data_IF_006208079553
#
_entry.id   IF_006208079553
#
_cell.length_a   1.000
_cell.length_b   1.000
_cell.length_c   1.000
_cell.angle_alpha   90.00
_cell.angle_beta   90.00
_cell.angle_gamma   90.00
#
_symmetry.space_group_name_H-M   'P 1'
#
loop_
_entity.id
_entity.type
_entity.pdbx_description
1 polymer ?
#
# COMPACT_ATOMS: atom_id res chain seq x y z
N UNK A 1 20.61 12.92 -22.74
CA UNK A 1 19.92 12.02 -22.07
C UNK A 1 21.38 11.12 -21.64
N UNK A 2 21.25 10.79 -20.30
CA UNK A 2 22.22 9.76 -19.42
C UNK A 2 21.48 8.49 -19.42
N UNK A 3 21.55 7.37 -19.58
CA UNK A 3 21.13 6.03 -18.90
C UNK A 3 21.97 5.22 -18.70
N UNK A 4 21.44 5.12 -17.57
CA UNK A 4 22.77 3.80 -16.92
C UNK A 4 21.90 2.54 -16.88
N UNK A 5 22.34 1.48 -16.59
CA UNK A 5 21.67 -0.34 -15.61
C UNK A 5 21.29 -0.32 -14.22
N UNK A 6 22.06 0.25 -13.77
CA UNK A 6 22.18 0.47 -12.03
C UNK A 6 21.43 1.54 -11.37
N UNK A 7 20.94 1.05 -10.55
CA UNK A 7 19.59 2.08 -9.67
C UNK A 7 19.98 2.78 -9.25
N UNK A 8 21.32 3.51 -9.08
CA UNK A 8 21.73 5.41 -7.83
C UNK A 8 22.85 5.64 -8.80
N UNK A 9 22.53 6.92 -8.32
CA UNK A 9 23.80 7.53 -8.91
C UNK A 9 23.76 8.45 -9.82
N UNK A 10 22.75 8.40 -11.01
CA UNK A 10 22.42 8.76 -12.38
C UNK A 10 22.34 10.15 -12.01
N UNK A 11 21.74 10.80 -10.87
CA UNK A 11 21.63 12.10 -11.13
C UNK A 11 23.23 13.11 -11.08
N UNK A 12 24.10 12.33 -9.87
CA UNK A 12 25.38 12.46 -10.09
C UNK A 12 26.20 12.34 -11.44
N UNK A 13 25.99 11.32 -11.81
CA UNK A 13 26.90 11.24 -13.35
C UNK A 13 26.59 12.03 -14.21
N UNK A 14 25.17 12.56 -14.28
CA UNK A 14 24.33 13.77 -15.33
C UNK A 14 25.04 14.85 -14.65
N UNK A 15 25.23 15.14 -13.43
CA UNK A 15 25.83 16.73 -13.29
C UNK A 15 26.82 16.73 -12.91
N UNK A 16 27.63 15.28 -12.81
CA UNK A 16 29.13 15.90 -13.18
C UNK A 16 29.95 15.91 -14.39
N UNK A 17 28.51 15.34 -15.47
CA UNK A 17 28.87 15.08 -16.87
C UNK A 17 28.49 16.57 -17.19
N UNK A 18 27.85 17.50 -17.20
CA UNK A 18 27.72 18.39 -17.25
C UNK A 18 28.64 19.70 -16.89
N UNK A 19 29.14 19.25 -15.50
CA UNK A 19 30.25 20.03 -15.22
C UNK A 19 31.25 19.97 -15.96
N UNK A 20 32.15 18.88 -16.43
CA UNK A 20 33.24 18.76 -17.22
C UNK A 20 32.69 19.25 -18.52
N UNK A 21 31.51 19.10 -19.11
CA UNK A 21 31.39 19.92 -20.64
C UNK A 21 31.52 21.23 -20.29
N UNK A 22 31.04 21.91 -18.94
CA UNK A 22 31.05 23.28 -18.78
C UNK A 22 32.47 23.82 -18.58
N UNK A 23 33.15 23.33 -18.03
CA UNK A 23 34.48 23.40 -17.79
C UNK A 23 35.32 23.58 -18.76
N UNK A 24 34.93 22.76 -20.09
CA UNK A 24 35.80 22.34 -21.29
C UNK A 24 35.30 23.81 -22.05
N UNK A 25 34.27 24.20 -22.38
CA UNK A 25 33.63 25.30 -22.97
C UNK A 25 34.17 26.43 -22.31
N UNK A 26 34.40 26.58 -21.50
CA UNK A 26 35.08 27.94 -20.07
C UNK A 26 36.43 27.35 -20.68
N UNK A 27 37.87 27.06 -20.78
CA UNK A 27 38.74 26.52 -21.23
C UNK A 27 38.86 27.18 -22.64
N UNK A 28 37.86 26.49 -23.55
CA UNK A 28 38.53 27.12 -24.94
C UNK A 28 37.64 28.37 -25.23
N UNK A 29 37.14 29.00 -24.33
CA UNK A 29 36.57 30.86 -24.51
C UNK A 29 37.17 31.79 -24.04
N UNK A 30 37.76 31.10 -22.26
CA UNK A 30 38.25 32.08 -21.94
C UNK A 30 39.39 32.83 -22.01
N UNK A 31 39.76 32.67 -23.34
CA UNK A 31 40.61 33.90 -24.25
C UNK A 31 40.30 34.94 -25.18
N UNK A 32 38.63 34.87 -25.45
CA UNK A 32 37.73 35.49 -26.25
C UNK A 32 36.87 36.63 -25.37
N UNK A 33 36.50 35.63 -23.87
CA UNK A 33 35.86 36.03 -23.41
C UNK A 33 36.41 36.03 -21.54
N UNK A 34 36.78 36.90 -20.64
CA UNK A 34 37.12 36.81 -19.36
C UNK A 34 36.55 36.97 -18.63
N UNK A 35 35.19 37.32 -19.05
CA UNK A 35 34.07 37.59 -17.64
C UNK A 35 33.02 36.71 -18.14
N UNK A 36 32.91 35.68 -18.52
CA UNK A 36 32.15 34.60 -18.36
C UNK A 36 32.31 33.67 -17.06
N UNK A 37 30.91 33.18 -17.11
CA UNK A 37 30.69 32.68 -15.77
C UNK A 37 30.02 31.31 -15.90
N UNK A 38 29.64 30.34 -15.10
CA UNK A 38 29.15 29.23 -15.04
C UNK A 38 28.58 28.96 -14.20
N UNK A 39 27.26 29.40 -14.71
CA UNK A 39 25.90 29.65 -13.25
C UNK A 39 25.92 28.28 -12.99
N UNK A 40 24.62 28.22 -11.79
CA UNK A 40 23.66 26.75 -11.29
C UNK A 40 23.45 25.92 -12.11
N UNK A 41 24.02 24.88 -12.09
CA UNK A 41 23.97 23.23 -12.29
C UNK A 41 22.87 22.56 -11.87
N UNK A 42 21.29 22.23 -12.58
CA UNK A 42 20.63 22.00 -11.42
C UNK A 42 19.96 20.38 -12.46
N UNK A 43 19.81 19.48 -11.51
CA UNK A 43 18.78 18.36 -12.25
C UNK A 43 17.00 19.12 -12.54
N UNK A 44 16.76 18.96 -13.42
CA UNK A 44 15.02 19.15 -13.83
C UNK A 44 14.34 18.30 -14.10
N UNK A 45 14.54 17.10 -14.35
CA UNK A 45 13.80 16.22 -14.57
C UNK A 45 14.83 14.83 -14.28
N UNK A 46 14.24 14.13 -13.20
CA UNK A 46 14.57 12.38 -13.30
C UNK A 46 13.25 11.46 -13.89
N UNK A 47 13.43 10.62 -14.31
CA UNK A 47 12.32 9.64 -14.71
C UNK A 47 13.33 7.97 -14.28
N UNK A 48 12.58 7.08 -13.00
CA UNK A 48 12.97 6.01 -13.15
C UNK A 48 14.16 6.07 -11.41
N UNK A 49 13.76 5.14 -10.61
CA UNK A 49 14.59 4.79 -9.45
C UNK A 49 13.25 4.16 -8.33
N UNK A 50 14.02 3.60 -7.29
CA UNK A 50 13.13 2.77 -6.43
C UNK A 50 12.51 3.83 -5.52
N UNK A 51 12.41 4.82 -5.88
CA UNK A 51 11.61 5.72 -5.24
C UNK A 51 10.41 6.63 -6.08
N UNK A 52 10.34 6.16 -7.40
CA UNK A 52 9.72 6.93 -8.43
C UNK A 52 8.36 5.95 -8.52
N UNK A 53 7.91 5.32 -7.96
CA UNK A 53 7.29 4.25 -7.89
C UNK A 53 6.07 5.45 -6.70
N UNK A 54 5.90 5.98 -6.86
CA UNK A 54 4.81 7.10 -6.12
C UNK A 54 2.99 7.28 -7.76
N UNK A 55 3.06 5.76 -7.31
CA UNK A 55 1.65 5.62 -8.58
C UNK A 55 0.68 6.28 -7.89
N UNK A 56 0.21 7.61 -8.89
CA UNK A 56 -0.94 8.80 -8.66
C UNK A 56 -2.56 7.45 -7.87
N UNK A 57 -2.80 6.48 -8.58
CA UNK A 57 -3.77 5.29 -8.60
C UNK A 57 -4.17 5.44 -6.94
N UNK A 58 -5.34 5.72 -6.77
CA UNK A 58 -5.99 5.63 -5.44
C UNK A 58 -7.26 4.67 -5.41
N UNK A 59 -6.75 3.38 -4.98
CA UNK A 59 -8.23 2.66 -4.87
C UNK A 59 -9.21 2.97 -4.77
N UNK A 60 -10.60 2.73 -4.55
CA UNK A 60 -11.70 2.87 -3.85
C UNK A 60 -11.86 1.54 -2.57
N UNK A 61 -11.36 2.08 -1.24
CA UNK A 61 -11.32 1.13 -0.60
C UNK A 61 -12.88 1.20 0.63
N UNK A 62 -13.15 0.01 1.04
CA UNK A 62 -13.95 -0.72 1.63
C UNK A 62 -13.62 -1.36 3.15
N UNK A 63 -13.71 -0.94 4.48
CA UNK A 63 -13.68 -1.50 5.51
C UNK A 63 -14.67 -1.80 6.52
N UNK A 64 -14.49 -3.09 7.08
CA UNK A 64 -15.20 -4.56 7.61
C UNK A 64 -15.11 -4.42 8.82
N UNK A 65 -15.55 -4.16 10.03
CA UNK A 65 -15.06 -4.21 11.41
C UNK A 65 -16.08 -5.63 11.55
N UNK A 66 -15.24 -6.70 12.42
CA UNK A 66 -15.75 -7.83 12.74
C UNK A 66 -15.62 -7.64 13.99
N UNK A 67 -16.53 -8.09 14.71
CA UNK A 67 -16.64 -8.28 16.60
C UNK A 67 -18.02 -8.34 16.91
N UNK A 68 -18.20 -8.96 17.84
CA UNK A 68 -19.79 -9.32 18.32
C UNK A 68 -20.38 -8.47 19.46
N UNK A 69 -19.04 -7.66 20.37
CA UNK A 69 -19.31 -6.93 20.84
C UNK A 69 -19.41 -5.20 20.77
N UNK A 70 -19.11 -4.88 19.43
CA UNK A 70 -18.82 -3.71 18.70
C UNK A 70 -20.28 -3.54 17.45
N UNK A 71 -20.88 -4.93 17.21
CA UNK A 71 -22.25 -5.30 16.67
C UNK A 71 -23.06 -5.35 17.50
N UNK A 72 -22.84 -5.21 18.81
CA UNK A 72 -23.99 -5.39 20.33
C UNK A 72 -24.28 -3.83 20.57
N UNK A 73 -23.29 -3.44 20.37
CA UNK A 73 -23.33 -1.63 20.81
C UNK A 73 -22.60 -2.12 22.46
N UNK A 74 -21.94 -2.43 22.51
CA UNK A 74 -21.48 -2.80 23.74
C UNK A 74 -19.61 -2.04 23.95
N UNK A 75 -19.49 -2.46 22.66
CA UNK A 75 -17.59 -1.99 22.28
C UNK A 75 -17.90 -0.87 21.22
N UNK A 76 -16.80 0.07 20.96
CA UNK A 76 -16.29 1.34 20.63
C UNK A 76 -15.22 0.69 18.97
N UNK A 77 -16.07 0.58 18.09
CA UNK A 77 -14.82 0.71 17.09
C UNK A 77 -13.47 1.40 17.19
N UNK A 78 -12.50 0.77 17.57
CA UNK A 78 -11.19 1.52 17.52
C UNK A 78 -10.09 1.61 16.07
N UNK A 79 -10.47 0.14 15.74
CA UNK A 79 -9.57 -0.37 14.23
C UNK A 79 -10.15 0.52 12.92
N UNK A 80 -11.77 0.27 12.63
CA UNK A 80 -12.15 0.35 11.93
C UNK A 80 -11.67 1.83 11.92
N UNK A 81 -11.97 2.88 12.47
CA UNK A 81 -11.60 4.23 12.18
C UNK A 81 -10.12 4.81 11.65
N UNK A 82 -9.01 3.81 12.40
CA UNK A 82 -7.68 4.12 12.61
C UNK A 82 -7.40 3.97 10.50
N UNK A 83 -8.04 2.75 9.95
CA UNK A 83 -7.99 2.18 8.71
C UNK A 83 -8.49 3.24 7.87
N UNK A 84 -9.93 3.56 7.99
CA UNK A 84 -10.08 4.56 7.34
C UNK A 84 -9.69 5.80 7.50
N UNK A 85 -9.15 6.56 8.27
CA UNK A 85 -8.49 7.46 8.15
C UNK A 85 -7.26 7.42 7.47
N UNK A 86 -6.58 6.19 7.82
CA UNK A 86 -5.47 6.34 7.12
C UNK A 86 -5.11 6.62 5.88
N UNK A 87 -6.51 5.52 4.97
CA UNK A 87 -6.45 5.10 3.62
C UNK A 87 -6.89 6.78 2.92
N UNK A 88 -7.53 7.20 3.50
CA UNK A 88 -8.41 8.72 3.30
C UNK A 88 -7.47 9.67 3.50
N UNK A 89 -6.49 9.78 4.22
CA UNK A 89 -4.94 10.99 4.50
C UNK A 89 -4.21 10.33 3.13
N UNK A 90 -4.16 9.50 2.61
CA UNK A 90 -2.98 9.37 1.98
C UNK A 90 -4.15 9.81 -0.03
N UNK A 91 -5.27 9.45 0.35
CA UNK A 91 -6.47 10.30 -0.61
C UNK A 91 -7.17 9.29 -1.35
N UNK A 92 -7.46 7.80 -0.93
CA UNK A 92 -8.26 6.57 -1.10
C UNK A 92 -9.57 7.38 -0.79
N UNK A 93 -10.60 6.82 -1.49
CA UNK A 93 -11.88 6.78 -1.61
C UNK A 93 -12.18 5.81 -0.44
N UNK A 94 -12.41 5.80 0.81
CA UNK A 94 -13.28 5.42 1.68
C UNK A 94 -14.78 5.63 1.95
N UNK A 95 -15.97 5.25 0.70
CA UNK A 95 -16.90 5.07 1.20
C UNK A 95 -17.57 4.38 1.95
N UNK A 96 -17.52 3.14 1.72
CA UNK A 96 -18.23 1.43 2.31
C UNK A 96 -17.37 1.20 3.93
N UNK A 97 -18.19 1.27 4.55
CA UNK A 97 -17.64 1.10 6.04
C UNK A 97 -19.09 0.03 6.07
N UNK A 98 -18.83 -1.03 7.16
CA UNK A 98 -19.92 -1.69 7.81
C UNK A 98 -19.32 -2.31 9.17
N UNK A 99 -20.08 -2.74 10.07
CA UNK A 99 -20.04 -3.73 11.29
C UNK A 99 -20.86 -4.74 11.11
N UNK A 100 -19.80 -6.08 11.20
CA UNK A 100 -20.68 -7.04 11.43
C UNK A 100 -20.50 -8.26 12.73
N UNK A 101 -20.53 -9.24 13.13
CA UNK A 101 -20.66 -9.72 14.08
C UNK A 101 -19.94 -10.68 13.58
N UNK A 102 -19.08 -11.99 14.52
CA UNK A 102 -18.30 -12.54 14.41
C UNK A 102 -18.88 -13.77 13.74
N UNK A 103 -18.27 -14.51 12.65
CA UNK A 103 -18.97 -15.79 11.91
C UNK A 103 -20.04 -14.88 11.15
N UNK A 104 -20.38 -14.03 11.05
CA UNK A 104 -21.76 -13.50 10.22
C UNK A 104 -21.80 -14.09 8.83
N UNK A 105 -22.79 -14.74 8.53
CA UNK A 105 -23.04 -15.05 6.80
C UNK A 105 -22.89 -13.95 5.96
N UNK A 106 -23.53 -12.64 6.71
CA UNK A 106 -23.43 -11.44 6.04
C UNK A 106 -22.33 -10.85 5.12
N UNK A 107 -21.04 -11.33 5.77
CA UNK A 107 -19.79 -11.32 5.51
C UNK A 107 -19.39 -11.69 3.89
N UNK A 108 -19.60 -12.42 3.51
CA UNK A 108 -19.54 -12.88 2.04
C UNK A 108 -20.38 -12.12 0.87
N UNK A 109 -21.86 -11.92 1.53
CA UNK A 109 -22.63 -11.23 0.65
C UNK A 109 -22.25 -9.49 0.79
N UNK A 110 -22.21 -9.35 1.63
CA UNK A 110 -21.29 -7.88 1.61
C UNK A 110 -19.80 -7.61 0.87
N UNK A 111 -18.83 -8.30 0.56
CA UNK A 111 -18.10 -8.50 0.04
C UNK A 111 -18.01 -8.52 -1.29
N UNK A 112 -18.84 -9.11 -1.47
CA UNK A 112 -19.36 -9.41 -3.01
C UNK A 112 -20.44 -8.15 -3.61
N UNK A 113 -21.06 -7.62 -2.92
CA UNK A 113 -22.03 -6.13 -2.96
C UNK A 113 -20.95 -5.50 -3.58
N UNK A 114 -20.13 -4.86 -2.02
CA UNK A 114 -18.72 -4.10 -2.49
C UNK A 114 -18.07 -4.06 -3.56
N UNK A 115 -17.80 -5.32 -4.15
CA UNK A 115 -17.13 -5.81 -5.55
C UNK A 115 -18.04 -5.24 -6.54
N UNK A 116 -19.03 -5.51 -6.62
CA UNK A 116 -20.29 -4.78 -7.74
C UNK A 116 -20.56 -3.51 -7.50
N UNK A 117 -19.90 -2.46 -6.85
CA UNK A 117 -19.98 -1.39 -6.29
C UNK A 117 -18.64 -0.53 -6.66
N UNK A 118 -17.96 -1.77 -7.36
CA UNK A 118 -16.50 -0.91 -7.59
C UNK A 118 -15.61 -0.80 -6.65
N UNK A 119 -15.60 -1.43 -5.34
CA UNK A 119 -14.43 -1.40 -4.43
C UNK A 119 -13.68 -2.61 -4.97
N UNK A 120 -12.32 -2.03 -4.58
CA UNK A 120 -11.05 -2.50 -5.41
C UNK A 120 -10.44 -2.97 -4.27
N UNK A 121 -10.39 -2.51 -2.74
CA UNK A 121 -9.33 -3.28 -2.15
C UNK A 121 -10.76 -3.12 -0.27
N UNK A 122 -10.27 -4.05 -0.14
CA UNK A 122 -11.60 -4.58 1.24
C UNK A 122 -10.53 -4.93 2.05
N UNK A 123 -11.08 -4.01 3.44
CA UNK A 123 -10.02 -4.68 4.29
C UNK A 123 -10.85 -4.89 5.79
N UNK A 124 -10.76 -6.06 6.43
CA UNK A 124 -11.56 -6.57 7.34
C UNK A 124 -10.69 -6.53 8.42
N UNK A 125 -11.06 -5.82 10.09
CA UNK A 125 -10.70 -5.74 11.05
C UNK A 125 -11.24 -6.73 12.02
N UNK A 126 -10.65 -7.80 12.31
CA UNK A 126 -11.79 -8.82 13.58
C UNK A 126 -11.97 -10.17 13.15
N UNK A 127 -12.32 -10.74 13.95
CA UNK A 127 -12.67 -12.35 13.66
C UNK A 127 -11.60 -13.04 12.68
N UNK A 128 -10.19 -13.20 13.34
CA UNK A 128 -9.42 -13.84 13.10
C UNK A 128 -8.50 -14.73 13.81
N UNK A 129 -9.11 -14.60 15.09
CA UNK A 129 -8.69 -15.27 16.39
C UNK A 129 -8.84 -16.52 16.21
N UNK A 130 -8.14 -17.03 17.27
CA UNK A 130 -8.29 -18.58 17.46
C UNK A 130 -9.62 -19.31 18.55
N UNK A 131 -10.58 -18.31 18.59
CA UNK A 131 -11.82 -18.49 18.90
C UNK A 131 -12.66 -19.46 18.13
N UNK A 132 -13.73 -20.29 18.54
CA UNK A 132 -14.83 -21.22 17.72
C UNK A 132 -15.60 -19.80 16.76
N UNK A 133 -16.03 -18.62 16.67
CA UNK A 133 -16.87 -17.53 16.39
C UNK A 133 -15.52 -16.84 15.74
N UNK A 134 -14.16 -17.33 15.24
CA UNK A 134 -13.23 -16.71 14.58
C UNK A 134 -12.91 -17.80 13.01
N UNK A 135 -14.08 -16.95 12.30
CA UNK A 135 -14.66 -17.46 10.79
C UNK A 135 -14.54 -16.95 9.96
N UNK A 136 -13.98 -16.17 9.64
CA UNK A 136 -13.43 -14.78 8.83
C UNK A 136 -12.42 -15.34 7.88
N UNK A 137 -11.53 -15.90 8.31
CA UNK A 137 -10.61 -16.72 7.19
C UNK A 137 -11.33 -17.83 6.69
N UNK A 138 -11.62 -18.56 7.45
CA UNK A 138 -12.55 -20.12 6.77
C UNK A 138 -13.73 -19.21 5.88
N UNK A 139 -14.80 -18.60 6.16
CA UNK A 139 -15.43 -17.59 4.99
C UNK A 139 -14.71 -16.90 3.66
N UNK A 140 -13.97 -16.57 4.13
CA UNK A 140 -13.28 -15.74 2.89
C UNK A 140 -12.13 -16.20 2.03
N UNK A 141 -11.55 -17.28 2.29
CA UNK A 141 -10.89 -18.22 1.91
C UNK A 141 -11.25 -19.24 0.42
N UNK A 142 -12.81 -19.11 1.16
CA UNK A 142 -13.30 -19.58 -0.51
C UNK A 142 -13.76 -19.72 -1.12
N UNK A 143 -13.88 -17.66 -1.31
CA UNK A 143 -14.39 -17.14 -2.43
C UNK A 143 -12.83 -16.49 -3.19
N UNK A 144 -11.90 -16.85 -2.82
CA UNK A 144 -10.35 -16.20 -2.99
C UNK A 144 -10.20 -16.85 -4.78
N UNK A 145 -10.02 -16.24 -6.10
CA UNK A 145 -9.69 -16.43 -6.65
C UNK A 145 -7.82 -17.33 -6.88
N UNK A 146 -7.23 -16.25 -5.72
CA UNK A 146 -6.18 -16.33 -5.88
C UNK A 146 -5.43 -15.59 -4.50
N UNK A 147 -4.06 -16.29 -3.81
CA UNK A 147 -4.11 -15.60 -2.17
C UNK A 147 -2.65 -15.26 -2.94
N UNK A 148 -2.51 -14.16 -2.00
CA UNK A 148 -1.51 -12.92 -1.96
C UNK A 148 -0.52 -13.50 -0.74
N UNK A 149 0.33 -14.36 -0.57
CA UNK A 149 0.67 -14.83 0.70
C UNK A 149 2.16 -14.13 1.15
N UNK A 150 2.76 -13.11 -0.44
CA UNK A 150 3.60 -12.66 0.05
C UNK A 150 3.17 -11.10 1.34
N UNK A 151 1.99 -10.48 1.10
CA UNK A 151 1.32 -9.69 1.51
C UNK A 151 1.33 -10.27 3.11
N UNK A 152 1.08 -11.31 3.12
CA UNK A 152 0.68 -11.95 4.34
C UNK A 152 1.76 -12.08 5.43
N UNK A 153 3.09 -12.64 4.86
CA UNK A 153 4.27 -12.64 5.52
C UNK A 153 4.74 -11.38 5.31
N UNK A 154 4.99 -10.07 4.79
CA UNK A 154 5.33 -8.74 4.96
C UNK A 154 4.48 -8.06 6.50
N UNK A 155 3.26 -8.27 6.33
CA UNK A 155 2.32 -8.12 7.31
C UNK A 155 3.00 -9.10 8.73
N UNK A 156 3.05 -9.73 8.91
CA UNK A 156 3.55 -10.88 9.97
C UNK A 156 5.07 -10.76 10.44
N UNK A 157 5.86 -10.29 9.31
CA UNK A 157 7.09 -9.95 9.68
C UNK A 157 7.32 -8.65 10.23
N UNK A 158 6.54 -7.34 9.90
CA UNK A 158 6.39 -6.15 10.63
C UNK A 158 5.91 -6.59 11.84
N UNK A 159 4.50 -7.77 12.19
CA UNK A 159 4.06 -7.23 13.26
C UNK A 159 4.92 -8.03 14.51
N UNK A 160 5.60 -9.31 14.19
CA UNK A 160 6.50 -9.67 14.88
C UNK A 160 7.55 -8.91 15.29
N UNK A 161 8.22 -7.75 15.01
CA UNK A 161 9.25 -6.87 15.46
C UNK A 161 8.71 -6.33 16.75
N UNK A 162 7.43 -6.18 16.67
CA UNK A 162 6.74 -4.80 17.72
C UNK A 162 6.07 -6.03 18.79
N UNK A 163 5.39 -7.29 18.64
CA UNK A 163 4.90 -7.78 19.41
C UNK A 163 5.00 -9.48 19.61
N UNK A 164 5.49 -9.88 20.64
CA UNK A 164 5.24 -11.29 20.03
C UNK A 164 4.03 -12.26 19.99
N UNK A 165 3.37 -11.72 20.54
CA UNK A 165 1.44 -12.62 20.28
C UNK A 165 1.09 -12.34 18.81
N UNK A 166 2.09 -11.58 17.78
CA UNK A 166 1.26 -11.30 16.59
C UNK A 166 1.81 -12.55 15.27
N UNK A 167 2.27 -13.35 16.10
CA UNK A 167 2.76 -14.71 15.73
C UNK A 167 1.57 -15.65 15.78
N UNK A 168 0.70 -15.63 16.37
CA UNK A 168 -1.15 -16.39 16.40
C UNK A 168 -1.70 -15.59 15.91
N UNK A 169 -1.50 -14.37 15.14
CA UNK A 169 -2.27 -13.75 14.35
C UNK A 169 -2.49 -15.22 12.86
N UNK A 170 -3.85 -14.79 12.43
CA UNK A 170 -4.17 -16.00 11.43
C UNK A 170 -3.89 -15.11 10.14
N UNK A 171 -4.23 -13.59 9.90
CA UNK A 171 -4.53 -12.81 8.77
C UNK A 171 -4.50 -13.35 7.59
N UNK A 172 -5.31 -12.88 6.76
CA UNK A 172 -5.00 -13.71 5.43
C UNK A 172 -5.24 -12.61 4.24
N UNK A 173 -4.31 -12.73 2.67
CA UNK A 173 -4.81 -12.05 2.01
C UNK A 173 -5.07 -12.45 0.34
N UNK A 174 -6.06 -12.26 -0.08
CA UNK A 174 -6.55 -12.73 -1.48
C UNK A 174 -7.02 -11.96 -2.72
N UNK A 175 -7.09 -12.30 -3.40
CA UNK A 175 -7.85 -11.55 -4.57
C UNK A 175 -9.61 -12.10 -5.23
N UNK A 176 -9.83 -11.58 -5.25
CA UNK A 176 -11.32 -11.96 -5.87
C UNK A 176 -11.86 -10.74 -6.61
N UNK A 177 -12.28 -11.31 -8.01
CA UNK A 177 -13.05 -10.66 -8.81
C UNK A 177 -12.18 -8.97 -9.04
N UNK A 178 -11.01 -9.16 -9.37
CA UNK A 178 -9.95 -8.22 -9.48
C UNK A 178 -9.93 -7.29 -8.18
N UNK A 179 -10.05 -7.72 -7.13
CA UNK A 179 -10.62 -6.59 -5.79
C UNK A 179 -9.68 -7.74 -4.45
N UNK A 180 -8.69 -6.80 -4.14
CA UNK A 180 -8.00 -7.15 -2.95
C UNK A 180 -8.62 -7.13 -2.11
N UNK A 181 -8.55 -8.36 -1.44
CA UNK A 181 -8.91 -8.46 -0.11
C UNK A 181 -8.56 -9.01 1.14
N UNK A 182 -8.28 -8.17 2.00
CA UNK A 182 -7.07 -8.38 3.85
C UNK A 182 -7.58 -8.35 4.88
N UNK A 183 -7.60 -9.50 5.31
CA UNK A 183 -8.18 -9.68 6.91
C UNK A 183 -6.89 -9.57 7.84
N UNK A 184 -7.30 -8.63 8.03
CA UNK A 184 -6.40 -8.12 9.75
C UNK A 184 -6.58 -8.87 11.14
N UNK A 185 -5.95 -8.64 11.77
CA UNK A 185 -6.54 -8.87 13.48
C UNK A 185 -7.39 -7.69 14.19
N UNK A 186 -8.33 -7.92 14.91
CA UNK A 186 -9.59 -6.38 15.75
C UNK A 186 -8.57 -5.69 16.45
N UNK A 187 -7.26 -5.67 16.54
CA UNK A 187 -6.04 -4.94 17.78
C UNK A 187 -5.88 -3.62 16.31
N UNK A 188 -5.77 -2.79 17.70
CA UNK A 188 -5.58 -1.14 16.61
C UNK A 188 -4.03 -1.22 16.47
N UNK A 189 -3.06 -1.53 17.24
CA UNK A 189 -1.81 -1.73 16.74
C UNK A 189 -1.59 -2.78 15.27
N UNK A 190 -2.58 -3.65 15.12
CA UNK A 190 -2.17 -4.16 13.60
C UNK A 190 -2.97 -3.60 12.65
N UNK A 191 -4.48 -2.39 12.90
CA UNK A 191 -4.80 -1.31 11.76
C UNK A 191 -3.29 -0.66 11.57
N UNK A 192 -3.00 -0.30 12.31
CA UNK A 192 -1.57 0.87 12.70
C UNK A 192 -0.52 0.16 11.68
N UNK A 193 0.06 -1.17 12.00
CA UNK A 193 1.08 -1.47 11.05
C UNK A 193 0.72 -1.78 9.63
N UNK A 194 -0.16 -2.15 9.74
CA UNK A 194 -0.86 -2.72 8.51
C UNK A 194 -0.92 -1.65 7.41
N UNK A 195 -1.37 -0.35 7.87
CA UNK A 195 -1.38 0.99 7.12
C UNK A 195 0.10 1.44 7.05
N UNK A 196 1.53 1.22 7.65
CA UNK A 196 2.91 1.25 7.37
C UNK A 196 3.32 0.42 6.16
N UNK A 197 2.44 -0.70 6.19
CA UNK A 197 3.31 -2.08 5.24
C UNK A 197 2.52 -1.76 3.76
N UNK A 198 1.10 -1.29 3.73
CA UNK A 198 0.26 -1.33 3.05
C UNK A 198 0.18 -0.26 1.95
N UNK A 199 0.30 1.02 2.68
CA UNK A 199 -0.06 2.57 1.66
C UNK A 199 1.33 2.60 1.12
N UNK A 200 2.77 2.18 1.42
CA UNK A 200 3.91 2.68 0.10
C UNK A 200 3.73 1.21 -1.23
N UNK A 201 3.55 0.26 -0.91
CA UNK A 201 3.30 -0.77 -1.90
C UNK A 201 2.17 -1.12 -2.60
N UNK A 202 1.10 -1.08 -2.26
CA UNK A 202 -0.40 -1.34 -2.29
C UNK A 202 -1.43 -0.85 -3.37
N UNK A 203 -0.95 0.58 -3.65
CA UNK A 203 -1.19 1.20 -4.98
C UNK A 203 -0.82 0.40 -6.06
N UNK A 204 0.35 0.22 -6.19
CA UNK A 204 1.24 -0.96 -7.56
C UNK A 204 0.76 -1.99 -8.19
N UNK A 205 -0.06 -2.73 -7.15
CA UNK A 205 -0.83 -4.15 -7.52
C UNK A 205 -1.95 -3.60 -8.11
N UNK A 206 -2.54 -2.55 -8.30
CA UNK A 206 -3.55 -2.11 -9.11
C UNK A 206 -3.21 -1.55 -10.47
N UNK A 207 -2.43 -1.51 -10.78
CA UNK A 207 -1.65 -1.17 -12.05
C UNK A 207 -1.72 -2.20 -12.93
N UNK A 208 -0.83 -3.27 -12.20
CA UNK A 208 -1.11 -4.37 -12.50
C UNK A 208 -1.75 -4.97 -12.76
N UNK A 209 -2.91 -5.13 -11.89
CA UNK A 209 -4.16 -5.89 -12.06
C UNK A 209 -4.91 -5.65 -13.19
N UNK A 210 -4.87 -3.74 -14.10
CA UNK A 210 -5.27 -3.50 -15.04
C UNK A 210 -4.74 -3.69 -16.33
N UNK A 211 -3.86 -4.87 -16.16
CA UNK A 211 -3.17 -5.00 -17.53
C UNK A 211 -1.66 -4.38 -18.12
N UNK A 212 -1.48 -3.05 -17.34
CA UNK A 212 -0.13 -2.02 -18.09
C UNK A 212 1.00 -2.68 -17.88
N UNK A 213 2.17 -3.49 -18.00
CA UNK A 213 3.38 -3.87 -18.34
C UNK A 213 4.14 -3.55 -17.23
N UNK A 214 5.23 -3.96 -16.66
CA UNK A 214 5.82 -3.53 -15.86
C UNK A 214 6.88 -2.39 -16.42
#
# INVERSE_FOLDING_TARGET
>A
IVKTKEATGVEMEALSAVSGAALTIYDMCKSVDKTMNIGDIQLTQKIGGKSDHAVEYRPNVGVITLSDSISSGEGVDKSGPILINGFSDVGCSVKHQKILPDGSEELVLTINDWIKNGVELIITTGGTGLGPRDLTIESVEKIFDSKLPGIEQALHAYGRGKVKTAMLSRLTVGVVNRTIIICLPGSTGAAKDALKVLIPTIFHSFHMMQGEKH
#
